data_IF_057741786753
#
_entry.id   IF_057741786753
#
_cell.length_a   1.000
_cell.length_b   1.000
_cell.length_c   1.000
_cell.angle_alpha   90.00
_cell.angle_beta   90.00
_cell.angle_gamma   90.00
#
_symmetry.space_group_name_H-M   'P 1'
#
loop_
_entity.id
_entity.type
_entity.pdbx_description
1 polymer ?
#
# COMPACT_ATOMS: atom_id res chain seq x y z
N UNK A 1 -9.85 -9.92 15.22
CA UNK A 1 -9.74 -11.39 14.47
C UNK A 1 -8.04 -12.28 13.78
N UNK A 2 -8.64 -13.78 13.80
CA UNK A 2 -7.43 -14.13 13.73
C UNK A 2 -6.70 -14.03 12.34
N UNK A 3 -5.50 -13.45 12.18
CA UNK A 3 -4.62 -13.75 11.05
C UNK A 3 -3.86 -15.05 11.12
N UNK A 4 -3.12 -15.23 10.01
CA UNK A 4 -2.12 -15.87 9.21
C UNK A 4 -1.17 -15.63 10.01
N UNK A 5 -0.17 -16.78 10.27
CA UNK A 5 1.14 -16.51 11.20
C UNK A 5 1.98 -15.48 9.93
N UNK A 6 3.18 -14.26 11.03
CA UNK A 6 3.88 -13.53 9.92
C UNK A 6 4.74 -13.18 11.30
N UNK A 7 6.20 -13.01 10.70
CA UNK A 7 7.61 -11.90 11.01
C UNK A 7 7.12 -10.46 10.85
N UNK A 8 7.56 -9.64 12.19
CA UNK A 8 7.33 -8.24 12.00
C UNK A 8 8.53 -8.26 12.66
N UNK A 9 9.54 -8.83 13.09
CA UNK A 9 10.94 -8.48 13.83
C UNK A 9 12.15 -8.15 12.62
N UNK A 10 11.92 -8.89 11.53
CA UNK A 10 12.86 -8.52 10.48
C UNK A 10 12.81 -7.23 9.64
N UNK A 11 13.73 -7.18 9.32
CA UNK A 11 15.63 -7.55 9.14
C UNK A 11 16.18 -7.03 10.24
N UNK A 12 15.68 -6.00 10.91
CA UNK A 12 16.66 -5.62 12.12
C UNK A 12 16.40 -6.65 13.63
N UNK A 13 17.28 -6.52 13.99
CA UNK A 13 17.73 -6.65 15.37
C UNK A 13 16.78 -5.73 16.09
N UNK A 14 16.11 -6.43 17.50
CA UNK A 14 15.51 -5.86 18.22
C UNK A 14 16.04 -4.62 18.97
N UNK A 15 15.20 -3.67 18.81
CA UNK A 15 15.48 -2.32 18.93
C UNK A 15 16.43 -1.38 17.99
N UNK A 16 16.95 -2.23 16.87
CA UNK A 16 17.44 -0.94 15.21
C UNK A 16 15.50 -0.49 14.50
N UNK A 17 16.10 0.15 14.02
CA UNK A 17 14.96 1.00 13.10
C UNK A 17 15.83 0.55 11.57
N UNK A 18 16.60 0.69 11.22
CA UNK A 18 17.56 0.79 10.13
C UNK A 18 17.80 -0.48 9.78
N UNK A 19 16.92 -1.27 8.78
CA UNK A 19 17.19 -2.35 7.90
C UNK A 19 17.38 -2.22 6.84
N UNK A 20 16.70 -1.68 6.01
CA UNK A 20 16.57 -1.48 4.80
C UNK A 20 17.69 -1.07 3.78
N UNK A 21 18.37 -2.08 3.12
CA UNK A 21 20.03 -1.62 2.77
C UNK A 21 19.88 -0.77 1.61
N UNK A 22 20.65 0.21 1.20
CA UNK A 22 20.12 0.78 -0.09
C UNK A 22 22.53 0.47 -1.53
N UNK A 23 22.05 0.96 -2.40
CA UNK A 23 23.03 0.89 -2.81
C UNK A 23 24.31 2.00 -2.66
N UNK A 24 25.52 1.61 -2.37
CA UNK A 24 26.88 2.74 -1.97
C UNK A 24 26.84 2.99 -0.93
N UNK A 25 25.87 2.85 -0.14
CA UNK A 25 25.98 3.25 1.29
C UNK A 25 26.17 2.19 2.31
N UNK A 26 26.72 2.53 3.47
CA UNK A 26 26.72 1.70 4.95
C UNK A 26 25.38 2.20 5.47
N UNK A 27 24.75 3.48 5.16
CA UNK A 27 23.35 3.43 6.15
C UNK A 27 22.53 3.22 5.74
N UNK A 28 21.10 2.72 6.61
CA UNK A 28 19.67 1.68 5.96
C UNK A 28 19.05 2.75 6.53
N UNK A 29 17.30 2.41 5.58
CA UNK A 29 16.71 3.40 5.88
C UNK A 29 15.32 2.17 6.80
N UNK A 30 14.39 3.54 7.49
CA UNK A 30 13.74 3.10 8.37
C UNK A 30 12.60 1.71 8.07
N UNK A 31 11.96 1.03 9.13
CA UNK A 31 10.95 0.52 8.60
C UNK A 31 10.66 -0.06 10.10
N UNK A 32 11.33 0.07 11.07
CA UNK A 32 10.94 -0.08 12.61
C UNK A 32 9.20 0.50 12.97
N UNK A 33 9.66 1.85 12.90
CA UNK A 33 7.99 2.26 12.77
C UNK A 33 6.95 1.66 12.76
N UNK A 34 7.15 0.47 11.45
CA UNK A 34 6.29 0.76 11.24
C UNK A 34 5.93 -1.25 10.83
N UNK A 35 6.61 -1.97 11.56
CA UNK A 35 6.78 -2.78 11.37
C UNK A 35 6.07 -3.89 12.21
N UNK A 36 5.30 -3.45 13.07
CA UNK A 36 4.49 -4.13 14.35
C UNK A 36 3.13 -3.55 14.24
N UNK A 37 2.58 -2.58 13.12
CA UNK A 37 1.24 -2.03 12.63
C UNK A 37 0.41 -1.76 11.60
N UNK A 38 -0.19 -1.78 11.20
CA UNK A 38 -0.75 -1.73 10.31
C UNK A 38 -0.90 -0.13 9.86
N UNK A 39 -0.09 0.07 8.26
CA UNK A 39 0.03 1.23 8.23
C UNK A 39 -1.26 2.41 7.43
N UNK A 40 -1.46 3.77 7.40
CA UNK A 40 -2.00 4.25 7.33
C UNK A 40 -2.59 4.17 5.43
N UNK A 41 -3.75 3.35 5.04
CA UNK A 41 -5.09 3.72 5.60
C UNK A 41 -5.61 2.78 5.88
N UNK A 42 -6.56 2.19 6.47
CA UNK A 42 -7.82 1.59 6.64
C UNK A 42 -9.19 1.93 5.61
N UNK A 43 -8.94 1.68 4.42
CA UNK A 43 -9.78 1.93 3.65
C UNK A 43 -10.99 1.07 3.22
N UNK A 44 -11.90 1.56 3.44
CA UNK A 44 -13.34 1.14 3.46
C UNK A 44 -14.03 1.30 2.08
N UNK A 45 -14.72 0.03 1.57
CA UNK A 45 -16.04 0.08 0.44
C UNK A 45 -16.85 -0.21 0.71
N UNK A 46 -18.15 0.03 0.08
CA UNK A 46 -19.34 -0.73 -0.06
C UNK A 46 -19.49 -1.02 -1.18
N UNK A 47 -19.85 -2.35 -1.55
CA UNK A 47 -20.09 -2.95 -3.10
C UNK A 47 -21.54 -2.83 -3.33
N UNK A 48 -22.04 -3.20 -2.30
CA UNK A 48 -23.81 -3.51 -2.34
C UNK A 48 -24.16 -4.87 -2.21
N UNK A 49 -23.47 -5.73 -2.21
CA UNK A 49 -23.53 -6.70 -1.72
C UNK A 49 -22.41 -7.27 -1.00
N UNK A 50 -21.65 -6.70 -0.59
CA UNK A 50 -20.86 -6.54 0.93
C UNK A 50 -20.20 -5.53 0.90
N UNK A 51 -19.22 -5.56 2.44
CA UNK A 51 -18.56 -4.36 2.53
C UNK A 51 -17.17 -4.85 2.93
N UNK A 52 -15.95 -4.04 2.59
CA UNK A 52 -14.64 -4.56 2.40
C UNK A 52 -13.97 -3.61 3.37
N UNK A 53 -13.04 -3.51 4.32
CA UNK A 53 -11.79 -2.99 4.62
C UNK A 53 -10.47 -3.39 4.14
N UNK A 54 -9.36 -2.31 3.38
CA UNK A 54 -8.08 -2.96 3.24
C UNK A 54 -7.43 -2.28 3.97
N UNK A 55 -6.37 -2.95 4.33
CA UNK A 55 -4.96 -2.32 4.81
C UNK A 55 -3.64 -2.92 4.67
N UNK A 56 -2.45 -2.39 4.82
CA UNK A 56 -1.30 -3.47 4.97
C UNK A 56 -0.37 -2.90 6.04
N UNK A 57 0.73 -4.04 6.12
CA UNK A 57 2.19 -3.63 6.96
C UNK A 57 3.43 -4.10 6.72
N UNK A 58 4.20 -3.66 6.96
CA UNK A 58 5.25 -4.38 6.68
C UNK A 58 5.78 -5.27 7.45
N UNK A 59 6.55 -6.66 6.99
CA UNK A 59 6.67 -7.97 7.36
C UNK A 59 7.97 -8.60 6.73
N UNK A 60 8.30 -9.40 7.33
CA UNK A 60 9.53 -10.44 6.76
C UNK A 60 8.70 -11.15 5.79
N UNK A 61 8.87 -11.07 4.59
CA UNK A 61 8.25 -11.73 3.47
C UNK A 61 9.27 -13.59 3.34
N UNK A 62 10.46 -13.09 3.26
CA UNK A 62 11.46 -14.67 3.82
C UNK A 62 12.60 -13.99 4.33
N UNK A 63 14.02 -14.95 4.73
CA UNK A 63 14.47 -14.72 6.36
C UNK A 63 15.36 -13.28 5.48
N UNK A 64 15.39 -12.68 6.56
CA UNK A 64 15.56 -11.06 6.46
C UNK A 64 15.39 -10.04 5.65
N UNK A 65 14.41 -9.80 4.32
CA UNK A 65 13.74 -9.67 3.55
C UNK A 65 12.57 -9.09 3.83
N UNK A 66 12.67 -8.26 3.44
CA UNK A 66 10.61 -7.09 4.27
C UNK A 66 10.11 -7.49 2.94
N UNK A 67 8.95 -7.63 3.15
CA UNK A 67 7.55 -7.83 2.52
C UNK A 67 6.08 -6.69 3.09
N UNK A 68 5.57 -7.01 1.86
CA UNK A 68 4.00 -5.98 2.17
C UNK A 68 3.16 -7.37 2.39
N UNK A 69 2.28 -7.16 3.62
CA UNK A 69 1.40 -8.05 3.87
C UNK A 69 0.28 -7.04 4.38
N UNK A 70 -0.86 -7.77 3.30
CA UNK A 70 -1.78 -7.17 3.02
C UNK A 70 -3.15 -7.80 3.30
N UNK A 71 -4.11 -6.83 4.28
CA UNK A 71 -5.70 -8.04 4.22
C UNK A 71 -6.73 -7.32 3.66
N UNK A 72 -7.83 -8.24 3.40
CA UNK A 72 -9.01 -7.82 2.63
C UNK A 72 -9.67 -8.43 4.19
N UNK A 73 -10.61 -7.18 4.99
CA UNK A 73 -12.05 -7.76 6.39
C UNK A 73 -12.80 -7.21 5.48
N UNK A 74 -14.10 -8.53 5.19
CA UNK A 74 -15.16 -8.27 5.43
C UNK A 74 -16.31 -7.84 6.31
N UNK A 75 -17.34 -7.49 6.25
CA UNK A 75 -18.39 -8.03 6.71
C UNK A 75 -17.88 -6.73 8.35
N UNK A 76 -17.32 -5.37 8.06
CA UNK A 76 -17.59 -4.39 9.28
C UNK A 76 -18.73 -3.63 9.87
N UNK A 77 -19.22 -4.08 9.41
CA UNK A 77 -20.87 -3.75 10.10
C UNK A 77 -21.82 -4.60 9.94
N UNK A 78 -22.65 -5.01 11.11
CA UNK A 78 -24.10 -6.06 11.45
C UNK A 78 -23.24 -7.51 11.32
N UNK A 79 -22.40 -7.83 10.61
CA UNK A 79 -22.32 -9.36 11.07
C UNK A 79 -20.52 -9.63 11.62
N UNK A 80 -20.45 -10.42 12.37
CA UNK A 80 -19.14 -10.45 12.96
C UNK A 80 -17.99 -10.18 12.28
N UNK A 81 -16.74 -9.60 11.81
CA UNK A 81 -15.64 -8.81 10.55
C UNK A 81 -15.45 -10.60 10.68
N UNK A 82 -14.58 -10.76 9.06
CA UNK A 82 -13.71 -11.91 9.13
C UNK A 82 -12.37 -11.18 8.20
N UNK A 83 -11.48 -12.25 8.33
CA UNK A 83 -10.59 -12.15 7.03
C UNK A 83 -11.23 -13.09 5.40
N UNK A 84 -11.46 -11.82 5.02
CA UNK A 84 -12.21 -12.47 3.79
C UNK A 84 -10.61 -12.98 2.77
N UNK A 85 -9.69 -12.42 2.94
CA UNK A 85 -8.46 -13.14 1.87
C UNK A 85 -7.01 -12.30 2.86
N UNK A 86 -6.03 -12.86 2.84
CA UNK A 86 -4.58 -12.09 3.15
C UNK A 86 -3.53 -12.83 2.51
N UNK A 87 -2.15 -11.78 2.37
CA UNK A 87 -1.56 -12.69 1.41
C UNK A 87 -0.11 -11.20 2.02
N UNK A 88 0.90 -11.70 1.95
CA UNK A 88 2.51 -11.58 1.56
C UNK A 88 2.93 -11.10 0.38
N UNK A 89 3.10 -10.02 -0.04
CA UNK A 89 3.98 -9.47 -1.63
C UNK A 89 5.33 -9.43 -1.00
N UNK A 90 5.80 -10.00 -1.16
CA UNK A 90 7.35 -9.82 -1.22
C UNK A 90 8.43 -11.12 -2.08
N UNK A 91 8.97 -11.20 -3.38
CA UNK A 91 9.52 -12.00 -4.10
C UNK A 91 10.87 -11.92 -4.28
N UNK A 92 10.92 -10.65 -2.76
CA UNK A 92 12.83 -10.53 -2.48
C UNK A 92 13.85 -11.66 -2.20
N UNK A 93 13.08 -13.27 -2.06
CA UNK A 93 13.97 -14.63 -1.88
C UNK A 93 14.36 -14.86 -3.11
N UNK A 94 14.04 -13.91 -4.29
CA UNK A 94 14.46 -14.37 -5.88
C UNK A 94 15.36 -12.98 -6.14
N UNK A 95 14.86 -11.99 -5.77
CA UNK A 95 15.72 -10.77 -6.37
C UNK A 95 16.65 -10.14 -5.49
N UNK A 96 16.73 -9.97 -3.54
CA UNK A 96 17.39 -9.89 -2.81
C UNK A 96 16.46 -8.34 -2.62
N UNK A 97 15.33 -7.70 -3.24
CA UNK A 97 15.01 -6.28 -3.09
C UNK A 97 13.89 -6.60 -2.15
N UNK A 98 14.28 -5.75 -0.82
CA UNK A 98 13.30 -5.36 -0.06
C UNK A 98 12.28 -4.95 -0.53
N UNK A 99 10.55 -4.61 -0.04
CA UNK A 99 9.68 -4.04 -0.09
C UNK A 99 8.70 -4.29 1.17
N UNK A 100 8.55 -2.83 1.54
CA UNK A 100 8.11 -2.13 2.86
C UNK A 100 7.31 -1.10 2.65
N UNK A 101 6.38 -0.56 3.84
CA UNK A 101 5.93 0.42 3.73
C UNK A 101 4.74 1.07 2.97
N UNK A 102 4.14 -0.14 2.60
CA UNK A 102 3.13 -0.52 2.01
C UNK A 102 1.45 0.33 1.94
N UNK A 103 0.70 0.80 0.89
CA UNK A 103 -0.60 0.90 1.15
C UNK A 103 -1.66 0.75 0.09
N UNK A 104 -2.46 0.09 0.19
CA UNK A 104 -3.36 -0.91 -0.50
C UNK A 104 -4.72 -0.03 -0.44
N UNK A 105 -5.37 0.02 -1.76
CA UNK A 105 -6.69 0.31 -1.88
C UNK A 105 -7.50 -0.59 -2.96
N UNK A 106 -8.99 -1.15 -2.84
CA UNK A 106 -9.60 -1.18 -4.09
C UNK A 106 -10.50 -0.61 -4.78
N UNK A 107 -10.47 -0.73 -5.82
CA UNK A 107 -11.93 -0.52 -7.09
C UNK A 107 -12.33 -0.99 -6.56
N UNK A 108 -13.64 -1.14 -7.91
CA UNK A 108 -14.65 -1.96 -8.37
C UNK A 108 -14.66 -3.74 -7.67
N UNK A 109 -13.62 -3.86 -7.11
CA UNK A 109 -13.35 -5.46 -6.51
C UNK A 109 -11.89 -5.79 -6.94
N UNK A 110 -10.83 -4.97 -7.68
CA UNK A 110 -9.40 -5.41 -8.11
C UNK A 110 -8.83 -4.37 -7.05
N UNK A 111 -7.70 -5.05 -6.61
CA UNK A 111 -6.47 -4.09 -5.36
C UNK A 111 -5.15 -3.96 -5.84
N UNK A 112 -4.74 -2.34 -5.81
CA UNK A 112 -3.65 -2.14 -5.91
C UNK A 112 -2.32 -2.13 -4.43
N UNK A 113 -1.59 -2.04 -4.61
CA UNK A 113 -0.74 -2.50 -3.70
C UNK A 113 0.35 -1.37 -4.00
N UNK A 114 1.15 -0.60 -3.42
CA UNK A 114 2.49 0.73 -3.76
C UNK A 114 2.73 0.27 -2.19
N UNK A 115 4.39 0.40 -2.83
CA UNK A 115 5.23 0.14 -1.65
C UNK A 115 6.47 0.74 -2.21
N UNK A 116 7.65 0.75 -1.25
CA UNK A 116 8.80 1.62 -1.25
C UNK A 116 9.68 -0.20 -1.19
N UNK A 117 10.73 0.13 -2.41
CA UNK A 117 11.75 -0.58 -3.24
C UNK A 117 12.79 -0.43 -3.04
N UNK A 118 14.02 -1.43 -2.25
CA UNK A 118 15.40 -0.94 -2.53
C UNK A 118 16.49 -2.38 -1.98
N UNK A 119 17.55 -2.41 -2.36
CA UNK A 119 18.48 -3.40 -2.04
C UNK A 119 19.75 -2.56 -1.67
N UNK A 120 20.97 -3.40 -1.74
CA UNK A 120 22.05 -3.28 -0.89
C UNK A 120 23.14 -2.89 -2.13
N UNK A 121 22.45 -3.56 -3.73
CA UNK A 121 23.60 -3.28 -4.63
C UNK A 121 23.10 -2.53 -5.51
N UNK A 122 22.06 -2.67 -6.32
CA UNK A 122 21.83 -1.81 -7.82
C UNK A 122 19.67 -0.89 -7.44
N UNK A 123 18.95 -1.44 -6.30
CA UNK A 123 18.00 -1.02 -6.44
C UNK A 123 17.95 -0.06 -5.40
N UNK A 124 17.98 1.41 -6.06
CA UNK A 124 17.84 2.58 -4.90
C UNK A 124 16.42 2.67 -4.71
N UNK A 125 16.60 3.89 -3.34
CA UNK A 125 15.21 3.84 -2.50
C UNK A 125 13.78 4.34 -3.54
N UNK A 126 12.96 3.67 -4.12
CA UNK A 126 12.24 3.77 -5.16
C UNK A 126 10.71 3.48 -4.75
N UNK A 127 9.50 3.85 -5.30
CA UNK A 127 8.40 3.31 -5.36
C UNK A 127 7.98 2.93 -6.24
N UNK A 128 7.18 1.66 -6.56
CA UNK A 128 6.91 0.79 -6.81
C UNK A 128 5.23 -0.01 -6.50
N UNK A 129 4.74 -1.11 -7.61
CA UNK A 129 3.20 -0.81 -7.10
C UNK A 129 3.41 -2.57 -7.85
N UNK A 130 2.15 -3.12 -7.30
CA UNK A 130 1.86 -4.70 -7.66
C UNK A 130 0.27 -4.06 -7.46
N UNK A 131 -0.46 -5.64 -8.24
CA UNK A 131 -1.85 -5.70 -7.83
C UNK A 131 -2.64 -6.49 -8.03
N UNK A 132 -3.43 -7.36 -7.69
CA UNK A 132 -4.47 -8.10 -8.21
C UNK A 132 -6.44 -7.75 -8.90
N UNK A 133 -6.41 -8.99 -9.94
CA UNK A 133 -7.88 -8.91 -10.19
C UNK A 133 -8.63 -9.24 -9.12
N UNK A 134 -9.68 -8.96 -9.03
CA UNK A 134 -10.83 -9.40 -8.63
C UNK A 134 -10.78 -11.25 -8.83
N UNK A 135 -10.40 -11.86 -10.27
CA UNK A 135 -10.62 -12.97 -11.18
C UNK A 135 -9.34 -14.13 -10.61
N UNK A 136 -8.48 -13.10 -9.76
CA UNK A 136 -7.31 -13.79 -9.60
C UNK A 136 -7.40 -14.62 -8.03
N UNK A 137 -6.47 -15.76 -8.21
CA UNK A 137 -6.44 -16.48 -6.95
C UNK A 137 -6.36 -15.80 -5.88
N UNK A 138 -7.14 -15.73 -4.61
CA UNK A 138 -7.17 -15.49 -3.23
C UNK A 138 -6.03 -15.15 -2.35
N UNK A 139 -5.48 -14.10 -1.76
CA UNK A 139 -4.20 -14.39 -1.13
C UNK A 139 -2.88 -13.56 -2.41
N UNK A 140 -3.45 -13.98 -3.47
CA UNK A 140 -2.33 -13.27 -4.04
C UNK A 140 -2.40 -12.51 -4.97
N UNK A 141 -1.02 -11.71 -5.35
CA UNK A 141 -0.95 -10.37 -6.29
C UNK A 141 -0.25 -10.80 -7.50
N UNK A 142 -0.77 -11.21 -8.28
CA UNK A 142 -0.16 -12.02 -9.76
C UNK A 142 0.23 -10.94 -10.46
N UNK A 143 -0.02 -9.75 -10.67
CA UNK A 143 -0.40 -8.74 -11.96
C UNK A 143 0.81 -8.18 -12.56
N UNK A 144 2.14 -8.51 -11.64
CA UNK A 144 3.57 -8.13 -11.82
C UNK A 144 3.63 -7.26 -10.85
N UNK A 145 4.98 -6.47 -11.33
CA UNK A 145 5.38 -5.26 -10.72
C UNK A 145 5.71 -4.20 -11.39
N UNK A 146 5.22 -3.18 -11.42
CA UNK A 146 5.39 -1.72 -11.90
C UNK A 146 6.43 -0.84 -11.17
N UNK A 147 7.09 -0.36 -12.13
CA UNK A 147 7.87 1.07 -11.40
C UNK A 147 7.38 2.03 -11.48
N UNK A 148 6.87 2.84 -10.03
CA UNK A 148 6.10 4.26 -10.14
C UNK A 148 6.81 4.97 -10.47
N UNK A 149 8.40 5.02 -9.82
CA UNK A 149 9.22 5.88 -9.86
C UNK A 149 10.88 5.48 -9.19
N UNK A 150 11.96 5.23 -10.14
CA UNK A 150 12.89 4.51 -9.82
C UNK A 150 13.75 5.34 -9.42
N UNK A 151 14.65 5.29 -7.81
CA UNK A 151 15.87 6.04 -7.50
C UNK A 151 16.88 6.18 -8.58
N UNK A 152 17.55 6.99 -7.67
CA UNK A 152 18.87 6.72 -8.47
C UNK A 152 20.35 7.27 -7.78
N UNK A 153 19.71 7.49 -6.23
CA UNK A 153 21.18 7.75 -5.36
C UNK A 153 20.39 7.50 -3.70
N UNK A 154 21.37 7.16 -3.08
CA UNK A 154 20.96 6.82 -1.73
C UNK A 154 20.94 7.81 -0.28
N UNK A 155 20.00 7.73 0.68
CA UNK A 155 20.08 8.85 1.30
C UNK A 155 21.29 8.71 2.64
N UNK A 156 21.99 9.10 3.00
CA UNK A 156 23.51 9.19 3.42
C UNK A 156 23.55 9.71 5.00
N UNK A 157 22.71 10.11 5.45
CA UNK A 157 22.79 10.40 7.22
C UNK A 157 21.70 10.07 7.80
N UNK A 158 19.97 10.33 7.03
CA UNK A 158 19.18 10.45 7.65
C UNK A 158 18.43 8.80 7.50
N UNK A 159 17.92 8.43 8.74
CA UNK A 159 17.27 6.75 8.46
C UNK A 159 15.84 7.07 8.13
N UNK A 160 15.24 8.15 8.63
CA UNK A 160 13.35 8.16 8.53
C UNK A 160 13.01 8.21 6.76
N UNK A 161 12.02 7.33 6.61
CA UNK A 161 11.51 7.08 5.43
C UNK A 161 9.98 6.17 5.23
N UNK A 162 9.36 6.83 4.45
CA UNK A 162 7.94 6.54 4.00
C UNK A 162 6.84 6.70 5.32
N UNK A 163 7.06 7.40 6.04
CA UNK A 163 5.57 7.35 7.10
C UNK A 163 4.43 7.93 6.14
N UNK A 164 4.41 8.35 5.31
CA UNK A 164 2.89 9.02 4.47
C UNK A 164 2.74 8.38 3.23
N UNK A 165 3.19 7.59 2.68
CA UNK A 165 2.90 6.41 1.58
C UNK A 165 1.31 6.47 2.25
N UNK A 166 0.84 6.75 0.38
CA UNK A 166 -0.70 6.53 0.40
C UNK A 166 -1.14 6.25 -0.78
N UNK A 167 -2.12 5.23 -0.49
CA UNK A 167 -2.93 5.30 -2.14
C UNK A 167 -4.58 5.02 -2.17
N UNK A 168 -4.77 6.12 -2.75
CA UNK A 168 -6.85 5.98 -3.00
C UNK A 168 -7.04 5.76 -4.21
N UNK A 169 -8.33 5.72 -4.58
CA UNK A 169 -9.31 5.38 -5.46
C UNK A 169 -9.28 6.80 -6.04
N UNK A 170 -10.20 7.01 -7.33
CA UNK A 170 -10.47 8.23 -7.84
C UNK A 170 -11.91 7.79 -7.89
N UNK A 171 -12.36 8.83 -6.86
CA UNK A 171 -14.53 8.76 -6.72
C UNK A 171 -15.39 9.75 -8.37
N UNK A 172 -13.99 9.78 -9.45
CA UNK A 172 -14.57 10.22 -10.08
C UNK A 172 -15.27 9.05 -11.08
N UNK A 173 -14.57 8.09 -11.51
CA UNK A 173 -14.14 6.98 -12.36
C UNK A 173 -13.79 5.95 -11.44
N UNK A 174 -14.46 5.66 -10.05
CA UNK A 174 -13.68 4.11 -8.91
C UNK A 174 -13.50 3.41 -9.86
N UNK A 175 -11.81 3.71 -11.14
CA UNK A 175 -10.86 2.83 -11.07
C UNK A 175 -9.39 3.30 -10.89
N UNK A 176 -9.36 5.04 -11.23
CA UNK A 176 -8.33 5.35 -11.01
C UNK A 176 -7.27 4.95 -9.73
N UNK A 177 -6.20 4.39 -9.55
CA UNK A 177 -5.77 4.52 -8.38
C UNK A 177 -4.60 5.70 -8.35
N UNK A 178 -5.08 6.68 -7.35
CA UNK A 178 -3.82 7.39 -7.20
C UNK A 178 -2.82 7.44 -5.85
N UNK A 179 -1.79 7.24 -5.90
CA UNK A 179 -0.50 7.02 -5.17
C UNK A 179 0.34 8.70 -5.43
N UNK A 180 1.07 8.10 -3.89
CA UNK A 180 1.80 9.16 -3.48
C UNK A 180 3.20 8.42 -2.32
N UNK A 181 4.32 8.62 -2.74
CA UNK A 181 5.55 7.67 -2.08
C UNK A 181 6.70 8.68 -2.77
N UNK A 182 7.64 7.99 -1.98
CA UNK A 182 8.94 8.86 -1.42
C UNK A 182 10.20 7.99 -2.53
N UNK A 183 11.23 8.56 -3.00
CA UNK A 183 12.07 8.21 -4.33
C UNK A 183 12.82 8.73 -3.64
N UNK A 184 14.19 8.76 -3.96
CA UNK A 184 15.86 9.16 -3.79
C UNK A 184 16.27 9.55 -5.21
N UNK A 185 16.22 10.71 -6.13
CA UNK A 185 16.88 10.86 -7.17
C UNK A 185 18.42 11.92 -7.49
N UNK A 186 19.06 11.35 -5.86
CA UNK A 186 20.38 11.84 -6.55
C UNK A 186 20.88 11.74 -4.78
N UNK A 187 22.26 10.50 -4.30
CA UNK A 187 22.68 10.64 -3.09
C UNK A 187 23.26 11.69 -2.33
N UNK A 188 22.36 11.76 -1.06
CA UNK A 188 22.35 13.11 -0.24
C UNK A 188 22.12 12.88 1.23
N UNK A 189 23.11 13.44 2.13
CA UNK A 189 22.45 13.49 3.44
C UNK A 189 21.10 13.59 4.08
N UNK A 190 19.90 14.06 3.39
CA UNK A 190 18.26 13.32 3.41
C UNK A 190 17.71 14.41 1.89
N UNK A 191 17.97 12.97 1.30
CA UNK A 191 17.64 13.65 -0.65
C UNK A 191 15.84 13.00 -1.14
N UNK A 192 15.18 12.14 -0.35
CA UNK A 192 14.01 12.12 -0.71
C UNK A 192 13.38 12.93 -1.06
N UNK A 193 12.31 12.50 -2.22
CA UNK A 193 11.25 13.37 -2.85
C UNK A 193 9.77 12.93 -2.91
N UNK A 194 8.81 13.15 -3.24
CA UNK A 194 7.60 12.97 -3.40
C UNK A 194 7.39 13.22 -5.24
N UNK A 195 6.74 11.37 -5.48
CA UNK A 195 6.24 11.58 -6.45
C UNK A 195 4.46 11.63 -6.60
N UNK A 196 3.34 11.86 -6.81
CA UNK A 196 2.49 11.57 -6.88
C UNK A 196 2.03 11.06 -8.71
N UNK A 197 1.17 10.45 -8.60
CA UNK A 197 0.39 9.69 -10.15
C UNK A 197 -0.71 8.87 -9.98
N UNK A 198 -1.09 8.46 -10.96
CA UNK A 198 -2.19 7.79 -10.65
C UNK A 198 -2.01 6.25 -12.06
N UNK A 199 -2.57 5.24 -11.92
CA UNK A 199 -2.91 4.01 -12.87
C UNK A 199 -4.02 3.45 -12.48
N UNK A 200 -4.37 2.55 -13.56
CA UNK A 200 -5.76 1.77 -13.63
C UNK A 200 -5.72 0.36 -14.11
N UNK A 201 -6.20 -0.41 -13.38
CA UNK A 201 -6.75 -1.69 -14.70
C UNK A 201 -6.98 -1.80 -15.68
N UNK A 202 -6.55 -2.42 -16.75
CA UNK A 202 -7.48 -2.24 -18.03
C UNK A 202 -8.84 -2.89 -17.60
N UNK A 203 -9.35 -3.80 -17.05
CA UNK A 203 -10.09 -4.85 -16.16
C UNK A 203 -11.21 -4.11 -15.56
N UNK A 204 -11.03 -2.98 -15.01
CA UNK A 204 -11.44 -2.13 -13.80
C UNK A 204 -13.14 -1.74 -15.24
N UNK A 205 -14.23 -2.17 -14.12
CA UNK A 205 -15.11 -2.04 -14.50
C UNK A 205 -16.04 -0.48 -13.74
N UNK A 206 -16.13 0.39 -14.32
CA UNK A 206 -16.45 1.93 -13.27
C UNK A 206 -17.92 1.67 -12.62
N UNK A 207 -17.75 2.01 -11.40
CA UNK A 207 -19.32 1.82 -10.59
C UNK A 207 -20.64 1.99 -10.90
N UNK A 208 -21.57 1.69 -11.16
CA UNK A 208 -22.78 1.98 -11.38
C UNK A 208 -22.72 3.81 -11.21
N UNK A 209 -23.18 4.56 -12.18
CA UNK A 209 -23.57 5.67 -11.92
C UNK A 209 -24.52 6.00 -10.19
N UNK A 210 -23.85 7.35 -9.76
CA UNK A 210 -23.82 7.44 -8.45
C UNK A 210 -25.31 7.97 -8.18
N UNK A 211 -26.04 6.77 -7.12
CA UNK A 211 -27.34 7.48 -6.91
C UNK A 211 -27.31 8.52 -6.02
N UNK A 212 -26.36 9.32 -5.82
CA UNK A 212 -27.00 10.69 -5.41
C UNK A 212 -25.33 11.53 -5.69
N UNK A 213 -25.35 12.70 -5.91
CA UNK A 213 -24.44 13.44 -6.48
C UNK A 213 -24.57 15.16 -5.56
N UNK A 214 -24.15 15.51 -4.65
CA UNK A 214 -24.45 16.93 -4.12
C UNK A 214 -23.24 17.32 -3.70
N UNK A 215 -22.88 18.80 -4.16
CA UNK A 215 -21.37 19.00 -3.80
C UNK A 215 -21.96 19.92 -2.53
N UNK A 216 -22.87 19.99 -2.10
CA UNK A 216 -23.20 20.78 -0.43
C UNK A 216 -23.60 22.38 -1.34
N UNK A 217 -23.07 23.03 -2.64
CA UNK A 217 -23.27 24.82 -2.92
C UNK A 217 -24.73 25.28 -2.62
N UNK A 218 -25.17 24.21 -2.31
CA UNK A 218 -26.73 24.78 -1.73
C UNK A 218 -26.75 25.55 -0.17
N UNK A 219 -26.18 24.93 0.44
CA UNK A 219 -25.96 25.19 1.56
C UNK A 219 -27.01 24.04 2.12
N UNK A 220 -27.43 23.82 1.54
CA UNK A 220 -28.96 22.63 2.54
C UNK A 220 -29.15 21.38 2.42
N UNK A 221 -30.11 20.73 2.55
CA UNK A 221 -30.07 19.22 2.25
C UNK A 221 -31.18 18.81 1.40
N UNK A 222 -31.96 19.69 0.47
CA UNK A 222 -32.95 19.61 -0.49
C UNK A 222 -32.56 18.59 -1.28
N UNK A 223 -31.18 18.23 -1.39
CA UNK A 223 -30.83 17.12 -2.58
C UNK A 223 -31.41 15.87 -1.96
N UNK A 224 -31.80 15.77 -0.46
CA UNK A 224 -31.42 14.82 0.25
C UNK A 224 -32.60 14.18 0.27
N UNK A 225 -33.20 12.83 0.38
CA UNK A 225 -34.48 12.29 0.53
C UNK A 225 -34.90 11.76 1.61
N UNK A 226 -34.05 11.94 2.23
CA UNK A 226 -33.98 10.95 4.19
C UNK A 226 -32.71 11.90 4.95
N UNK A 227 -32.98 13.00 5.61
CA UNK A 227 -32.04 13.21 7.07
C UNK A 227 -32.59 12.48 8.06
N UNK A 228 -31.34 12.49 8.39
CA UNK A 228 -31.58 12.03 10.06
C UNK A 228 -30.88 12.92 11.21
N UNK A 229 -32.14 13.91 11.98
CA UNK A 229 -31.44 14.83 12.70
C UNK A 229 -30.64 14.73 13.66
#
# INVERSE_FOLDING_TARGET
LPTAAFDSSFPCSPGSRDCIPQPGTSTKIDVLSYRRRPMHRLAYRNFGTHESLVTSQSVEASTGIAGVRWYEIRNPNGAPPVIHQQGTFGPGDTDGIHRWMGSVAMDGGNMALGYSASDGTSTYPSSWYTGRLVSDPPGTMPQGEGSFIDGTGSQLSSQRWGDYTAMTVDPTDDCTFWYVNQYVPSSSPVGWRLRVGAFKFDECVAAAPVLFTDGFESGDLSAWTHSVP
#
